data_IF_715998273058
#
_entry.id   IF_715998273058
#
_cell.length_a   1.000
_cell.length_b   1.000
_cell.length_c   1.000
_cell.angle_alpha   90.00
_cell.angle_beta   90.00
_cell.angle_gamma   90.00
#
_symmetry.space_group_name_H-M   'P 1'
#
loop_
_entity.id
_entity.type
_entity.pdbx_description
1 polymer ?
2 non-polymer ?
#
# COMPACT_ATOMS: atom_id res chain seq x y z
N UNK A 13 2.70 34.03 11.74
CA UNK A 13 1.61 33.07 11.88
C UNK A 13 1.88 32.12 13.06
N UNK A 14 1.86 30.82 12.82
CA UNK A 14 2.06 29.84 13.90
C UNK A 14 3.22 28.90 13.58
N UNK A 15 3.82 28.35 14.63
CA UNK A 15 4.91 27.38 14.47
C UNK A 15 4.60 26.08 15.22
N UNK A 16 5.43 25.07 14.98
CA UNK A 16 5.19 23.72 15.49
C UNK A 16 4.86 23.64 16.98
N UNK A 17 5.45 24.53 17.77
CA UNK A 17 5.31 24.48 19.23
C UNK A 17 4.20 25.39 19.76
N UNK A 18 3.35 25.88 18.86
CA UNK A 18 2.22 26.69 19.27
C UNK A 18 1.22 25.87 20.08
N UNK A 19 0.64 26.48 21.10
CA UNK A 19 -0.36 25.83 21.94
C UNK A 19 0.23 24.67 22.73
N UNK A 20 1.55 24.60 22.84
CA UNK A 20 2.21 23.49 23.52
C UNK A 20 2.96 23.92 24.77
N UNK A 21 2.56 23.38 25.90
CA UNK A 21 3.25 23.63 27.16
C UNK A 21 4.73 23.29 27.03
N UNK A 22 5.54 23.83 27.95
CA UNK A 22 6.97 23.58 27.94
C UNK A 22 7.26 22.20 28.53
N UNK A 23 6.35 21.69 29.34
CA UNK A 23 6.48 20.34 29.87
C UNK A 23 6.35 19.34 28.72
N UNK A 24 5.42 19.63 27.81
CA UNK A 24 5.20 18.79 26.64
C UNK A 24 6.34 18.96 25.64
N UNK A 25 6.73 20.20 25.39
CA UNK A 25 7.83 20.50 24.48
C UNK A 25 9.03 19.63 24.81
N UNK A 26 9.28 19.43 26.10
CA UNK A 26 10.47 18.72 26.55
C UNK A 26 10.29 17.22 26.33
N UNK A 27 9.06 16.74 26.49
CA UNK A 27 8.76 15.33 26.31
C UNK A 27 9.16 14.85 24.91
N UNK A 28 8.66 15.54 23.90
CA UNK A 28 8.99 15.21 22.50
C UNK A 28 10.50 15.13 22.30
N UNK A 29 11.22 16.09 22.85
CA UNK A 29 12.67 16.12 22.73
C UNK A 29 13.29 14.87 23.35
N UNK A 30 12.99 14.64 24.62
CA UNK A 30 13.54 13.49 25.34
C UNK A 30 13.24 12.19 24.61
N UNK A 31 12.00 12.06 24.14
CA UNK A 31 11.54 10.83 23.50
C UNK A 31 12.31 10.53 22.23
N UNK A 32 12.31 11.47 21.28
CA UNK A 32 13.04 11.29 20.03
C UNK A 32 14.47 10.82 20.30
N UNK A 33 15.01 11.22 21.45
CA UNK A 33 16.37 10.84 21.83
C UNK A 33 16.51 9.33 22.02
N UNK A 34 15.70 8.75 22.90
CA UNK A 34 15.80 7.31 23.19
C UNK A 34 15.12 6.49 22.11
N UNK A 35 14.03 7.02 21.56
CA UNK A 35 13.31 6.35 20.48
C UNK A 35 14.16 6.33 19.20
N UNK A 36 15.04 7.32 19.06
CA UNK A 36 15.95 7.40 17.92
C UNK A 36 15.17 7.53 16.62
N UNK A 37 14.15 8.38 16.63
CA UNK A 37 13.31 8.61 15.47
C UNK A 37 12.85 10.07 15.41
N UNK A 38 12.56 10.55 14.20
CA UNK A 38 12.02 11.89 13.99
C UNK A 38 10.51 11.84 14.16
N UNK A 39 10.02 12.40 15.28
CA UNK A 39 8.62 12.27 15.66
C UNK A 39 7.67 12.99 14.70
N UNK A 40 6.74 12.23 14.14
CA UNK A 40 5.76 12.76 13.21
C UNK A 40 4.56 11.82 13.24
N UNK A 41 3.33 12.37 13.18
CA UNK A 41 2.16 11.51 13.24
C UNK A 41 2.30 10.25 12.37
N UNK A 42 2.73 10.42 11.13
CA UNK A 42 2.95 9.30 10.23
C UNK A 42 4.12 8.42 10.70
N UNK A 43 5.24 9.04 11.07
CA UNK A 43 6.39 8.29 11.55
C UNK A 43 6.04 7.45 12.77
N UNK A 44 5.11 7.95 13.58
CA UNK A 44 4.62 7.21 14.73
C UNK A 44 3.73 6.07 14.24
N UNK A 45 2.88 6.38 13.27
CA UNK A 45 2.03 5.37 12.64
C UNK A 45 2.88 4.24 12.07
N UNK A 46 4.05 4.59 11.55
CA UNK A 46 4.96 3.60 10.97
C UNK A 46 5.51 2.70 12.07
N UNK A 47 6.18 3.31 13.05
CA UNK A 47 6.80 2.57 14.13
C UNK A 47 5.80 1.62 14.78
N UNK A 48 4.57 2.08 14.95
CA UNK A 48 3.54 1.26 15.57
C UNK A 48 3.32 -0.04 14.80
N UNK A 49 3.25 0.06 13.48
CA UNK A 49 3.09 -1.11 12.62
C UNK A 49 4.34 -1.99 12.70
N UNK A 50 5.50 -1.35 12.69
CA UNK A 50 6.77 -2.06 12.77
C UNK A 50 6.86 -2.83 14.08
N UNK A 51 6.40 -2.19 15.16
CA UNK A 51 6.48 -2.76 16.49
C UNK A 51 5.44 -3.87 16.69
N UNK A 52 4.26 -3.68 16.13
CA UNK A 52 3.22 -4.70 16.19
C UNK A 52 3.73 -5.97 15.53
N UNK A 53 4.21 -5.82 14.29
CA UNK A 53 4.76 -6.93 13.55
C UNK A 53 5.93 -7.59 14.29
N UNK A 54 6.66 -6.79 15.06
CA UNK A 54 7.81 -7.28 15.79
C UNK A 54 7.40 -8.21 16.93
N UNK A 55 6.45 -7.76 17.75
CA UNK A 55 5.99 -8.52 18.91
C UNK A 55 5.64 -9.95 18.54
N UNK A 56 5.14 -10.13 17.32
CA UNK A 56 4.69 -11.44 16.88
C UNK A 56 5.88 -12.37 16.63
N UNK A 57 6.93 -11.85 16.04
CA UNK A 57 8.12 -12.65 15.79
C UNK A 57 8.80 -13.03 17.10
N UNK A 58 8.64 -12.16 18.10
CA UNK A 58 9.24 -12.36 19.42
C UNK A 58 8.83 -13.71 19.97
N UNK A 59 7.53 -13.97 19.98
CA UNK A 59 6.97 -15.21 20.49
C UNK A 59 7.75 -16.46 20.10
N UNK A 60 8.33 -16.47 18.90
CA UNK A 60 8.93 -17.69 18.35
C UNK A 60 10.30 -18.04 18.94
N UNK A 61 11.16 -17.02 19.10
CA UNK A 61 12.54 -17.17 19.58
C UNK A 61 12.85 -18.51 20.25
N UNK A 62 12.08 -18.82 21.30
CA UNK A 62 12.18 -20.08 22.05
C UNK A 62 12.89 -19.88 23.38
N UNK A 63 14.10 -19.30 23.33
CA UNK A 63 14.83 -18.98 24.54
C UNK A 63 14.01 -18.04 25.42
N UNK A 64 13.37 -18.61 26.43
CA UNK A 64 12.49 -17.85 27.33
C UNK A 64 13.12 -16.54 27.81
N UNK A 65 14.44 -16.52 27.91
CA UNK A 65 15.15 -15.33 28.35
C UNK A 65 14.94 -14.16 27.37
N UNK A 66 15.13 -14.43 26.09
CA UNK A 66 15.00 -13.42 25.05
C UNK A 66 13.56 -12.90 24.94
N UNK A 67 12.62 -13.82 24.75
CA UNK A 67 11.21 -13.46 24.60
C UNK A 67 10.73 -12.59 25.75
N UNK A 68 11.17 -12.91 26.96
CA UNK A 68 10.76 -12.18 28.16
C UNK A 68 11.24 -10.73 28.10
N UNK A 69 12.54 -10.56 27.92
CA UNK A 69 13.13 -9.23 27.86
C UNK A 69 12.68 -8.47 26.62
N UNK A 70 12.66 -9.17 25.48
CA UNK A 70 12.29 -8.55 24.21
C UNK A 70 10.86 -8.01 24.24
N UNK A 71 9.96 -8.76 24.86
CA UNK A 71 8.56 -8.36 24.94
C UNK A 71 8.40 -7.04 25.70
N UNK A 72 9.19 -6.87 26.76
CA UNK A 72 9.14 -5.65 27.55
C UNK A 72 9.89 -4.51 26.86
N UNK A 73 10.93 -4.86 26.11
CA UNK A 73 11.68 -3.88 25.34
C UNK A 73 10.75 -3.13 24.40
N UNK A 74 9.69 -3.81 23.96
CA UNK A 74 8.69 -3.22 23.08
C UNK A 74 7.64 -2.47 23.89
N UNK A 75 7.07 -3.15 24.88
CA UNK A 75 6.04 -2.56 25.73
C UNK A 75 6.45 -1.17 26.20
N UNK A 76 7.75 -0.96 26.38
CA UNK A 76 8.26 0.33 26.78
C UNK A 76 8.06 1.36 25.67
N UNK A 77 8.48 0.99 24.46
CA UNK A 77 8.36 1.89 23.31
C UNK A 77 6.91 2.27 23.02
N UNK A 78 6.04 1.27 22.92
CA UNK A 78 4.62 1.53 22.67
C UNK A 78 4.10 2.54 23.70
N UNK A 79 4.56 2.40 24.94
CA UNK A 79 4.17 3.32 26.00
C UNK A 79 4.68 4.71 25.69
N UNK A 80 5.82 4.78 25.00
CA UNK A 80 6.38 6.08 24.60
C UNK A 80 5.56 6.70 23.47
N UNK A 81 5.23 5.89 22.46
CA UNK A 81 4.43 6.38 21.35
C UNK A 81 3.16 7.02 21.87
N UNK A 82 2.58 6.42 22.90
CA UNK A 82 1.33 6.91 23.47
C UNK A 82 1.54 8.26 24.14
N UNK A 83 2.46 8.30 25.09
CA UNK A 83 2.73 9.55 25.82
C UNK A 83 3.12 10.66 24.85
N UNK A 84 3.59 10.28 23.68
CA UNK A 84 3.84 11.24 22.61
C UNK A 84 2.51 11.63 21.97
N UNK A 85 1.61 10.65 21.86
CA UNK A 85 0.29 10.89 21.28
C UNK A 85 -0.54 11.83 22.15
N UNK A 86 -0.47 11.64 23.47
CA UNK A 86 -1.21 12.46 24.42
C UNK A 86 -0.84 13.93 24.23
N UNK A 87 0.43 14.16 23.94
CA UNK A 87 0.93 15.51 23.70
C UNK A 87 0.28 16.11 22.46
N UNK A 88 0.26 15.34 21.37
CA UNK A 88 -0.30 15.80 20.12
C UNK A 88 -1.80 16.07 20.23
N UNK A 89 -2.50 15.22 20.97
CA UNK A 89 -3.95 15.33 21.10
C UNK A 89 -4.32 16.65 21.75
N UNK A 90 -3.56 17.04 22.78
CA UNK A 90 -3.80 18.31 23.46
C UNK A 90 -3.60 19.48 22.50
N UNK A 91 -2.48 19.46 21.78
CA UNK A 91 -2.14 20.54 20.87
C UNK A 91 -3.17 20.70 19.77
N UNK A 92 -3.69 19.57 19.28
CA UNK A 92 -4.68 19.58 18.21
C UNK A 92 -6.00 20.17 18.70
N UNK A 93 -6.46 19.68 19.85
CA UNK A 93 -7.69 20.18 20.44
C UNK A 93 -7.70 21.69 20.55
N UNK A 94 -6.64 22.22 21.17
CA UNK A 94 -6.49 23.66 21.31
C UNK A 94 -6.49 24.31 19.94
N UNK A 95 -5.67 23.78 19.04
CA UNK A 95 -5.52 24.32 17.70
C UNK A 95 -6.87 24.51 17.00
N UNK A 96 -7.74 23.52 17.15
CA UNK A 96 -9.04 23.54 16.47
C UNK A 96 -9.98 24.57 17.06
N UNK A 97 -10.14 24.55 18.38
CA UNK A 97 -10.99 25.53 19.05
C UNK A 97 -10.58 26.94 18.64
N UNK A 98 -9.28 27.16 18.52
CA UNK A 98 -8.73 28.48 18.23
C UNK A 98 -8.90 28.87 16.76
N UNK A 99 -8.71 27.92 15.86
CA UNK A 99 -8.67 28.22 14.43
C UNK A 99 -9.83 27.64 13.62
N UNK A 100 -10.19 26.39 13.90
CA UNK A 100 -11.29 25.74 13.21
C UNK A 100 -12.30 25.18 14.21
N UNK A 101 -13.02 26.07 14.91
CA UNK A 101 -13.97 25.67 15.96
C UNK A 101 -15.25 25.04 15.43
N UNK A 102 -15.75 25.55 14.31
CA UNK A 102 -17.00 25.04 13.71
C UNK A 102 -16.80 23.65 13.13
N UNK A 103 -15.55 23.29 12.86
CA UNK A 103 -15.22 22.01 12.23
C UNK A 103 -14.65 21.02 13.25
N UNK A 104 -14.54 21.45 14.50
CA UNK A 104 -13.87 20.66 15.53
C UNK A 104 -14.54 19.33 15.83
N UNK A 105 -15.83 19.22 15.52
CA UNK A 105 -16.56 17.98 15.78
C UNK A 105 -16.64 17.10 14.53
N UNK A 106 -16.13 17.62 13.41
CA UNK A 106 -16.25 16.94 12.12
C UNK A 106 -15.11 15.97 11.82
N UNK A 107 -14.10 15.92 12.70
CA UNK A 107 -12.93 15.08 12.47
C UNK A 107 -12.53 14.31 13.73
N UNK A 108 -11.82 13.21 13.53
CA UNK A 108 -11.41 12.34 14.63
C UNK A 108 -10.13 12.86 15.26
N UNK A 109 -9.82 12.36 16.47
CA UNK A 109 -8.64 12.77 17.19
C UNK A 109 -7.37 12.56 16.36
N UNK A 110 -7.23 11.35 15.81
CA UNK A 110 -6.09 11.06 14.94
C UNK A 110 -6.04 12.02 13.77
N UNK A 111 -7.16 12.15 13.06
CA UNK A 111 -7.24 13.06 11.93
C UNK A 111 -6.82 14.46 12.34
N UNK A 112 -7.41 14.97 13.43
CA UNK A 112 -7.08 16.29 13.93
C UNK A 112 -5.56 16.44 14.12
N UNK A 113 -4.98 15.52 14.88
CA UNK A 113 -3.54 15.55 15.14
C UNK A 113 -2.75 15.69 13.84
N UNK A 114 -3.10 14.87 12.86
CA UNK A 114 -2.42 14.91 11.56
C UNK A 114 -2.55 16.29 10.94
N UNK A 115 -3.77 16.82 10.90
CA UNK A 115 -4.03 18.11 10.31
C UNK A 115 -3.31 19.22 11.08
N UNK A 116 -3.45 19.19 12.40
CA UNK A 116 -2.80 20.16 13.26
C UNK A 116 -1.32 20.25 12.97
N UNK A 117 -0.66 19.10 12.91
CA UNK A 117 0.79 19.04 12.76
C UNK A 117 1.24 19.47 11.37
N UNK A 118 0.41 19.21 10.36
CA UNK A 118 0.76 19.54 9.00
C UNK A 118 0.67 21.05 8.76
N UNK A 119 -0.36 21.67 9.34
CA UNK A 119 -0.55 23.11 9.19
C UNK A 119 0.62 23.90 9.79
N UNK A 120 1.18 23.40 10.89
CA UNK A 120 2.21 24.13 11.61
C UNK A 120 3.57 24.10 10.90
N UNK A 121 3.96 22.95 10.37
CA UNK A 121 5.28 22.79 9.78
C UNK A 121 5.28 22.73 8.26
N UNK A 122 4.12 22.52 7.66
CA UNK A 122 4.06 22.27 6.22
C UNK A 122 3.02 23.13 5.49
N UNK A 123 2.60 24.24 6.10
CA UNK A 123 1.62 25.12 5.47
C UNK A 123 1.89 26.60 5.75
N UNK A 124 1.80 27.41 4.71
CA UNK A 124 1.74 28.86 4.86
C UNK A 124 0.26 29.23 4.89
N UNK A 125 -0.12 30.13 5.80
CA UNK A 125 -1.52 30.47 5.97
C UNK A 125 -2.27 29.28 6.54
N UNK A 126 -3.60 29.28 6.45
CA UNK A 126 -4.42 28.20 6.97
C UNK A 126 -5.31 27.64 5.86
N UNK A 127 -5.45 26.31 5.85
CA UNK A 127 -6.22 25.63 4.82
C UNK A 127 -7.54 26.36 4.52
N UNK A 128 -8.49 26.27 5.45
CA UNK A 128 -9.81 26.90 5.32
C UNK A 128 -10.90 25.88 5.04
N UNK A 129 -11.75 25.63 6.03
CA UNK A 129 -12.84 24.66 5.93
C UNK A 129 -12.71 23.67 4.77
N UNK A 130 -12.97 24.15 3.55
CA UNK A 130 -12.94 23.29 2.37
C UNK A 130 -11.58 22.62 2.18
N UNK A 131 -10.52 23.40 2.33
CA UNK A 131 -9.16 22.89 2.15
C UNK A 131 -8.80 21.87 3.24
N UNK A 132 -9.47 21.97 4.39
CA UNK A 132 -9.19 21.07 5.51
C UNK A 132 -9.68 19.65 5.24
N UNK A 133 -10.58 19.51 4.28
CA UNK A 133 -11.06 18.19 3.87
C UNK A 133 -10.01 17.47 3.04
N UNK A 134 -9.27 18.23 2.23
CA UNK A 134 -8.25 17.66 1.34
C UNK A 134 -7.06 17.09 2.11
N UNK A 135 -6.65 17.78 3.15
CA UNK A 135 -5.46 17.38 3.91
C UNK A 135 -5.64 15.99 4.52
N UNK A 136 -6.87 15.67 4.93
CA UNK A 136 -7.14 14.35 5.50
C UNK A 136 -6.93 13.27 4.44
N UNK A 137 -7.36 13.57 3.22
CA UNK A 137 -7.17 12.66 2.09
C UNK A 137 -5.70 12.28 2.00
N UNK A 138 -4.83 13.21 2.37
CA UNK A 138 -3.39 12.98 2.31
C UNK A 138 -2.97 11.90 3.30
N UNK A 139 -3.46 12.00 4.54
CA UNK A 139 -3.12 11.02 5.56
C UNK A 139 -3.67 9.65 5.19
N UNK A 140 -4.91 9.63 4.73
CA UNK A 140 -5.56 8.38 4.35
C UNK A 140 -4.73 7.63 3.32
N UNK A 141 -4.13 8.38 2.38
CA UNK A 141 -3.31 7.78 1.33
C UNK A 141 -1.94 7.37 1.88
N UNK A 142 -1.30 8.27 2.61
CA UNK A 142 0.00 7.98 3.20
C UNK A 142 -0.05 6.72 4.07
N UNK A 143 -1.02 6.68 4.99
CA UNK A 143 -1.11 5.58 5.94
C UNK A 143 -1.27 4.21 5.28
N UNK A 144 -2.17 4.12 4.30
CA UNK A 144 -2.40 2.87 3.59
C UNK A 144 -1.12 2.39 2.94
N UNK A 145 -0.46 3.28 2.21
CA UNK A 145 0.80 2.96 1.55
C UNK A 145 1.77 2.29 2.52
N UNK A 146 1.99 2.95 3.66
CA UNK A 146 2.96 2.46 4.64
C UNK A 146 2.59 1.06 5.13
N UNK A 147 1.32 0.87 5.47
CA UNK A 147 0.86 -0.41 5.99
C UNK A 147 1.08 -1.53 5.00
N UNK A 148 0.55 -1.35 3.79
CA UNK A 148 0.62 -2.38 2.75
C UNK A 148 2.06 -2.71 2.38
N UNK A 149 2.90 -1.68 2.26
CA UNK A 149 4.28 -1.87 1.87
C UNK A 149 5.07 -2.61 2.95
N UNK A 150 4.66 -2.44 4.20
CA UNK A 150 5.37 -3.06 5.32
C UNK A 150 5.14 -4.57 5.36
N UNK A 151 3.88 -4.98 5.31
CA UNK A 151 3.53 -6.39 5.48
C UNK A 151 3.84 -7.21 4.22
N UNK A 152 3.66 -6.60 3.05
CA UNK A 152 3.96 -7.27 1.79
C UNK A 152 5.45 -7.43 1.58
N UNK A 153 6.22 -6.43 1.99
CA UNK A 153 7.67 -6.47 1.84
C UNK A 153 8.09 -6.14 0.42
N UNK A 154 8.62 -7.13 -0.29
CA UNK A 154 9.07 -6.93 -1.66
C UNK A 154 8.00 -7.29 -2.68
N UNK A 155 6.81 -7.61 -2.20
CA UNK A 155 5.65 -7.77 -3.06
C UNK A 155 5.09 -6.38 -3.35
N UNK A 156 4.87 -6.05 -4.61
CA UNK A 156 4.31 -4.77 -4.96
C UNK A 156 2.90 -4.74 -4.56
N UNK A 157 2.50 -3.69 -3.86
CA UNK A 157 1.15 -3.55 -3.33
C UNK A 157 0.06 -3.73 -4.40
N UNK A 158 -0.69 -4.82 -4.25
CA UNK A 158 -1.70 -5.22 -5.22
C UNK A 158 -2.54 -6.35 -4.64
N UNK A 159 -3.82 -6.39 -5.01
CA UNK A 159 -4.69 -7.48 -4.61
C UNK A 159 -4.02 -8.81 -4.88
N UNK A 160 -3.45 -8.96 -6.07
CA UNK A 160 -2.80 -10.20 -6.45
C UNK A 160 -1.63 -10.49 -5.51
N UNK A 161 -0.96 -9.45 -5.05
CA UNK A 161 0.16 -9.60 -4.14
C UNK A 161 -0.31 -10.06 -2.77
N UNK A 162 -1.36 -9.43 -2.27
CA UNK A 162 -1.91 -9.77 -0.97
C UNK A 162 -2.34 -11.23 -0.96
N UNK A 163 -3.03 -11.65 -2.01
CA UNK A 163 -3.43 -13.05 -2.16
C UNK A 163 -2.19 -13.94 -2.11
N UNK A 164 -1.20 -13.61 -2.92
CA UNK A 164 0.05 -14.37 -2.97
C UNK A 164 0.71 -14.46 -1.59
N UNK A 165 0.52 -13.42 -0.79
CA UNK A 165 1.14 -13.37 0.54
C UNK A 165 0.43 -14.28 1.53
N UNK A 166 -0.89 -14.28 1.52
CA UNK A 166 -1.66 -15.10 2.47
C UNK A 166 -1.58 -16.58 2.10
N UNK A 167 -1.48 -16.85 0.80
CA UNK A 167 -1.37 -18.21 0.33
C UNK A 167 -0.06 -18.83 0.78
N UNK A 168 0.99 -18.01 0.83
CA UNK A 168 2.28 -18.46 1.32
C UNK A 168 2.14 -18.97 2.75
N UNK A 169 1.33 -18.29 3.54
CA UNK A 169 1.15 -18.65 4.94
C UNK A 169 0.07 -19.72 5.11
N UNK A 170 -0.92 -19.70 4.23
CA UNK A 170 -1.96 -20.74 4.23
C UNK A 170 -1.28 -22.08 4.02
N UNK A 171 -0.34 -22.12 3.10
CA UNK A 171 0.42 -23.33 2.82
C UNK A 171 1.27 -23.71 4.03
N UNK A 172 1.94 -22.73 4.61
CA UNK A 172 2.75 -22.96 5.80
C UNK A 172 1.91 -23.62 6.89
N UNK A 173 0.63 -23.26 6.95
CA UNK A 173 -0.27 -23.80 7.96
C UNK A 173 -0.60 -25.25 7.64
N UNK A 174 -1.16 -25.48 6.46
CA UNK A 174 -1.56 -26.83 6.05
C UNK A 174 -0.44 -27.82 6.31
N UNK A 175 0.79 -27.44 5.97
CA UNK A 175 1.94 -28.32 6.12
C UNK A 175 2.32 -28.58 7.57
N UNK A 176 2.38 -27.53 8.37
CA UNK A 176 2.73 -27.69 9.78
C UNK A 176 1.65 -28.50 10.50
N UNK A 177 0.41 -28.41 10.03
CA UNK A 177 -0.69 -29.16 10.62
C UNK A 177 -0.61 -30.64 10.27
N UNK A 178 -0.32 -30.94 9.01
CA UNK A 178 -0.12 -32.32 8.58
C UNK A 178 1.04 -32.94 9.35
N UNK A 179 2.11 -32.17 9.52
CA UNK A 179 3.28 -32.64 10.25
C UNK A 179 2.91 -33.14 11.64
N UNK A 180 1.95 -32.48 12.29
CA UNK A 180 1.53 -32.86 13.63
C UNK A 180 0.23 -33.64 13.64
N UNK A 181 -0.28 -33.95 12.45
CA UNK A 181 -1.54 -34.67 12.31
C UNK A 181 -2.71 -33.92 12.95
N UNK A 182 -2.63 -32.59 12.94
CA UNK A 182 -3.68 -31.75 13.50
C UNK A 182 -4.57 -31.20 12.39
N UNK A 183 -5.86 -31.06 12.70
CA UNK A 183 -6.83 -30.55 11.75
C UNK A 183 -7.13 -29.08 11.99
N UNK A 184 -7.91 -28.48 11.11
CA UNK A 184 -8.34 -27.10 11.27
C UNK A 184 -9.25 -26.96 12.48
N UNK A 185 -10.05 -27.99 12.74
CA UNK A 185 -10.93 -27.96 13.91
C UNK A 185 -10.12 -28.21 15.18
N UNK A 186 -9.07 -28.99 15.07
CA UNK A 186 -8.21 -29.28 16.22
C UNK A 186 -7.59 -27.99 16.74
N UNK A 187 -7.04 -27.18 15.82
CA UNK A 187 -6.39 -25.94 16.19
C UNK A 187 -7.42 -24.93 16.71
N UNK A 188 -8.66 -25.09 16.28
CA UNK A 188 -9.76 -24.27 16.79
C UNK A 188 -10.10 -24.67 18.22
N UNK A 189 -9.91 -25.94 18.55
CA UNK A 189 -10.19 -26.45 19.89
C UNK A 189 -8.96 -26.40 20.79
N UNK A 190 -7.89 -25.78 20.31
CA UNK A 190 -6.68 -25.62 21.10
C UNK A 190 -6.08 -26.96 21.53
N UNK A 191 -6.00 -27.90 20.60
CA UNK A 191 -5.38 -29.19 20.86
C UNK A 191 -3.86 -29.09 20.87
N UNK A 192 -3.35 -27.99 20.32
CA UNK A 192 -1.92 -27.86 20.07
C UNK A 192 -1.22 -27.06 21.16
N UNK A 193 -1.95 -26.75 22.22
CA UNK A 193 -1.44 -25.85 23.26
C UNK A 193 -0.01 -26.20 23.74
N UNK A 194 0.27 -27.49 23.92
CA UNK A 194 1.53 -27.91 24.51
C UNK A 194 2.49 -28.61 23.56
N UNK A 195 2.53 -28.13 22.32
CA UNK A 195 3.49 -28.64 21.34
C UNK A 195 4.60 -27.63 21.06
N UNK A 196 5.65 -28.08 20.39
CA UNK A 196 6.75 -27.20 20.04
C UNK A 196 6.34 -26.24 18.93
N UNK A 197 5.45 -26.71 18.05
CA UNK A 197 5.06 -25.93 16.88
C UNK A 197 3.89 -24.99 17.15
N UNK A 198 3.24 -25.15 18.29
CA UNK A 198 2.08 -24.33 18.64
C UNK A 198 2.27 -22.86 18.27
N UNK A 199 3.32 -22.25 18.83
CA UNK A 199 3.59 -20.84 18.59
C UNK A 199 3.66 -20.53 17.10
N UNK A 200 4.26 -21.44 16.34
CA UNK A 200 4.33 -21.28 14.90
C UNK A 200 2.94 -21.41 14.28
N UNK A 201 2.17 -22.38 14.77
CA UNK A 201 0.83 -22.59 14.27
C UNK A 201 0.00 -21.31 14.43
N UNK A 202 0.08 -20.69 15.61
CA UNK A 202 -0.65 -19.46 15.87
C UNK A 202 -0.10 -18.30 15.05
N UNK A 203 1.22 -18.21 14.96
CA UNK A 203 1.87 -17.19 14.17
C UNK A 203 1.25 -17.15 12.77
N UNK A 204 1.31 -18.29 12.08
CA UNK A 204 0.74 -18.39 10.73
C UNK A 204 -0.73 -17.98 10.75
N UNK A 205 -1.48 -18.52 11.70
CA UNK A 205 -2.91 -18.25 11.78
C UNK A 205 -3.15 -16.74 11.84
N UNK A 206 -2.33 -16.06 12.63
CA UNK A 206 -2.47 -14.61 12.79
C UNK A 206 -2.13 -13.89 11.49
N UNK A 207 -1.06 -14.33 10.84
CA UNK A 207 -0.64 -13.73 9.57
C UNK A 207 -1.77 -13.79 8.55
N UNK A 208 -2.60 -14.82 8.62
CA UNK A 208 -3.73 -14.91 7.71
C UNK A 208 -4.67 -13.72 7.92
N UNK A 209 -4.88 -13.37 9.18
CA UNK A 209 -5.71 -12.22 9.51
C UNK A 209 -5.05 -10.94 9.02
N UNK A 210 -3.74 -10.85 9.23
CA UNK A 210 -2.97 -9.69 8.81
C UNK A 210 -3.30 -9.31 7.38
N UNK A 211 -3.51 -10.31 6.52
CA UNK A 211 -3.72 -10.05 5.11
C UNK A 211 -5.21 -9.88 4.78
N UNK A 212 -6.09 -10.43 5.61
CA UNK A 212 -7.51 -10.12 5.49
C UNK A 212 -7.67 -8.62 5.72
N UNK A 213 -6.88 -8.10 6.66
CA UNK A 213 -6.90 -6.69 6.99
C UNK A 213 -6.35 -5.87 5.84
N UNK A 214 -5.18 -6.28 5.35
CA UNK A 214 -4.54 -5.62 4.22
C UNK A 214 -5.53 -5.46 3.07
N UNK A 215 -6.34 -6.48 2.84
CA UNK A 215 -7.30 -6.45 1.75
C UNK A 215 -8.32 -5.33 1.96
N UNK A 216 -8.71 -5.11 3.21
CA UNK A 216 -9.61 -4.02 3.55
C UNK A 216 -8.95 -2.66 3.36
N UNK A 217 -7.73 -2.53 3.87
CA UNK A 217 -6.96 -1.31 3.69
C UNK A 217 -6.90 -0.94 2.21
N UNK A 218 -6.45 -1.90 1.40
CA UNK A 218 -6.32 -1.70 -0.04
C UNK A 218 -7.60 -1.10 -0.62
N UNK A 219 -8.73 -1.72 -0.33
CA UNK A 219 -10.02 -1.26 -0.84
C UNK A 219 -10.24 0.21 -0.52
N UNK A 220 -9.94 0.61 0.71
CA UNK A 220 -10.05 2.01 1.11
C UNK A 220 -9.04 2.84 0.33
N UNK A 221 -7.80 2.35 0.27
CA UNK A 221 -6.72 3.04 -0.41
C UNK A 221 -7.03 3.25 -1.89
N UNK A 222 -7.78 2.33 -2.48
CA UNK A 222 -8.23 2.48 -3.85
C UNK A 222 -9.37 3.49 -3.90
N UNK A 223 -10.38 3.25 -3.08
CA UNK A 223 -11.57 4.10 -3.04
C UNK A 223 -11.23 5.58 -3.11
N UNK A 224 -10.24 5.98 -2.32
CA UNK A 224 -9.83 7.38 -2.27
C UNK A 224 -9.26 7.83 -3.61
N UNK A 225 -8.49 6.95 -4.25
CA UNK A 225 -7.90 7.25 -5.54
C UNK A 225 -8.98 7.35 -6.62
N UNK A 226 -9.88 6.36 -6.63
CA UNK A 226 -10.90 6.27 -7.66
C UNK A 226 -11.86 7.44 -7.59
N UNK A 227 -12.00 8.03 -6.40
CA UNK A 227 -12.86 9.20 -6.23
C UNK A 227 -12.39 10.34 -7.12
N UNK A 228 -11.08 10.44 -7.33
CA UNK A 228 -10.50 11.51 -8.14
C UNK A 228 -10.68 11.25 -9.63
N UNK A 229 -11.13 10.05 -9.99
CA UNK A 229 -11.30 9.69 -11.39
C UNK A 229 -12.67 10.12 -11.91
N UNK A 230 -13.63 10.25 -11.00
CA UNK A 230 -14.98 10.64 -11.38
C UNK A 230 -15.24 12.12 -11.13
N UNK A 231 -15.60 12.84 -12.19
CA UNK A 231 -15.95 14.25 -12.08
C UNK A 231 -17.36 14.36 -11.50
N UNK A 232 -18.25 13.47 -11.93
CA UNK A 232 -19.62 13.45 -11.44
C UNK A 232 -19.69 12.75 -10.09
N UNK A 233 -19.67 13.53 -9.02
CA UNK A 233 -19.70 12.98 -7.66
C UNK A 233 -20.79 11.93 -7.51
N UNK A 234 -21.89 12.12 -8.23
CA UNK A 234 -23.00 11.17 -8.19
C UNK A 234 -22.65 9.89 -8.94
N UNK A 235 -22.16 10.05 -10.17
CA UNK A 235 -21.80 8.90 -11.00
C UNK A 235 -20.86 7.96 -10.26
N UNK A 236 -19.98 8.52 -9.45
CA UNK A 236 -19.08 7.73 -8.61
C UNK A 236 -19.87 6.87 -7.64
N UNK A 237 -20.65 7.52 -6.78
CA UNK A 237 -21.45 6.81 -5.79
C UNK A 237 -22.14 5.59 -6.39
N UNK A 238 -22.64 5.75 -7.62
CA UNK A 238 -23.34 4.66 -8.30
C UNK A 238 -22.37 3.53 -8.65
N UNK A 239 -21.25 3.88 -9.26
CA UNK A 239 -20.23 2.91 -9.64
C UNK A 239 -19.73 2.14 -8.42
N UNK A 240 -19.64 2.82 -7.29
CA UNK A 240 -19.13 2.21 -6.07
C UNK A 240 -20.03 1.10 -5.54
N UNK A 241 -21.32 1.21 -5.82
CA UNK A 241 -22.31 0.26 -5.28
C UNK A 241 -22.35 -1.06 -6.05
N UNK A 242 -21.98 -1.02 -7.32
CA UNK A 242 -22.11 -2.19 -8.19
C UNK A 242 -20.84 -3.02 -8.29
N UNK A 243 -19.70 -2.42 -7.93
CA UNK A 243 -18.41 -3.07 -8.11
C UNK A 243 -17.83 -3.64 -6.83
N UNK A 244 -17.11 -4.75 -6.97
CA UNK A 244 -16.38 -5.36 -5.86
C UNK A 244 -14.94 -4.87 -5.86
N UNK A 245 -14.05 -5.55 -5.14
CA UNK A 245 -12.66 -5.13 -5.05
C UNK A 245 -11.86 -5.49 -6.31
N UNK A 246 -12.06 -6.71 -6.82
CA UNK A 246 -11.33 -7.16 -8.00
C UNK A 246 -11.57 -6.19 -9.16
N UNK A 247 -12.84 -5.82 -9.35
CA UNK A 247 -13.20 -4.87 -10.40
C UNK A 247 -12.50 -3.53 -10.19
N UNK A 248 -12.34 -3.14 -8.94
CA UNK A 248 -11.67 -1.88 -8.59
C UNK A 248 -10.19 -1.93 -8.99
N UNK A 249 -9.55 -3.07 -8.75
CA UNK A 249 -8.15 -3.24 -9.11
C UNK A 249 -7.95 -3.07 -10.60
N UNK A 250 -8.83 -3.70 -11.38
CA UNK A 250 -8.76 -3.64 -12.84
C UNK A 250 -8.77 -2.18 -13.32
N UNK A 251 -9.46 -1.32 -12.58
CA UNK A 251 -9.51 0.09 -12.91
C UNK A 251 -8.17 0.74 -12.61
N UNK A 252 -7.65 0.50 -11.40
CA UNK A 252 -6.37 1.05 -11.01
C UNK A 252 -5.33 0.67 -12.05
N UNK A 253 -5.26 -0.61 -12.36
CA UNK A 253 -4.34 -1.10 -13.39
C UNK A 253 -4.59 -0.36 -14.70
N UNK A 254 -5.86 -0.22 -15.05
CA UNK A 254 -6.23 0.49 -16.27
C UNK A 254 -5.81 1.95 -16.21
N UNK A 255 -5.84 2.52 -15.01
CA UNK A 255 -5.48 3.92 -14.82
C UNK A 255 -3.98 4.12 -15.07
N UNK A 256 -3.17 3.27 -14.44
CA UNK A 256 -1.72 3.39 -14.51
C UNK A 256 -1.18 3.18 -15.91
N UNK A 257 -2.01 2.63 -16.80
CA UNK A 257 -1.60 2.41 -18.18
C UNK A 257 -1.94 3.62 -19.05
N UNK A 258 -3.11 4.21 -18.81
CA UNK A 258 -3.56 5.35 -19.61
C UNK A 258 -3.29 6.69 -18.92
N UNK A 259 -2.77 6.64 -17.70
CA UNK A 259 -2.56 7.85 -16.92
C UNK A 259 -3.88 8.35 -16.37
N UNK A 260 -3.83 9.29 -15.45
CA UNK A 260 -5.03 9.80 -14.79
C UNK A 260 -5.91 10.60 -15.75
N UNK A 261 -5.33 11.64 -16.35
CA UNK A 261 -6.09 12.53 -17.23
C UNK A 261 -6.97 11.76 -18.21
N UNK A 262 -6.37 10.94 -19.05
CA UNK A 262 -7.13 10.17 -20.03
C UNK A 262 -8.23 9.36 -19.37
N UNK A 263 -7.85 8.51 -18.42
CA UNK A 263 -8.80 7.62 -17.76
C UNK A 263 -10.05 8.36 -17.32
N UNK A 264 -9.87 9.56 -16.78
CA UNK A 264 -11.00 10.37 -16.32
C UNK A 264 -11.95 10.67 -17.48
N UNK A 265 -11.40 11.10 -18.61
CA UNK A 265 -12.19 11.43 -19.78
C UNK A 265 -12.87 10.19 -20.35
N UNK A 266 -12.22 9.04 -20.22
CA UNK A 266 -12.70 7.82 -20.83
C UNK A 266 -14.02 7.35 -20.26
N UNK A 267 -14.17 7.39 -18.95
CA UNK A 267 -15.34 6.83 -18.27
C UNK A 267 -16.53 7.79 -18.24
N UNK A 268 -16.25 9.07 -18.43
CA UNK A 268 -17.32 10.07 -18.48
C UNK A 268 -17.74 10.32 -19.93
N UNK A 269 -16.78 10.21 -20.85
CA UNK A 269 -17.09 10.30 -22.27
C UNK A 269 -17.62 8.96 -22.76
N UNK A 270 -17.16 7.88 -22.14
CA UNK A 270 -17.60 6.54 -22.49
C UNK A 270 -16.90 5.99 -23.72
N UNK A 271 -16.02 6.79 -24.33
CA UNK A 271 -15.34 6.39 -25.55
C UNK A 271 -13.90 5.96 -25.26
N UNK A 272 -13.43 4.96 -25.98
CA UNK A 272 -12.09 4.44 -25.78
C UNK A 272 -11.04 5.36 -26.38
N UNK A 273 -9.81 5.27 -25.88
CA UNK A 273 -8.70 6.08 -26.37
C UNK A 273 -7.43 5.23 -26.38
N UNK A 274 -6.62 5.33 -27.44
CA UNK A 274 -5.39 4.53 -27.51
C UNK A 274 -4.16 5.27 -26.97
N UNK A 275 -3.44 4.62 -26.06
CA UNK A 275 -2.21 5.18 -25.51
C UNK A 275 -1.12 5.32 -26.58
N UNK A 276 -1.11 4.42 -27.56
CA UNK A 276 -0.05 4.38 -28.56
C UNK A 276 -0.56 4.62 -29.97
N UNK A 277 0.37 4.98 -30.86
CA UNK A 277 0.09 5.11 -32.27
C UNK A 277 0.06 3.71 -32.90
N UNK A 278 -0.44 3.62 -34.12
CA UNK A 278 -0.45 2.34 -34.83
C UNK A 278 0.97 1.90 -35.13
N UNK A 279 1.83 2.86 -35.49
CA UNK A 279 3.22 2.57 -35.77
C UNK A 279 3.93 2.07 -34.51
N UNK A 280 3.88 2.88 -33.46
CA UNK A 280 4.51 2.52 -32.19
C UNK A 280 4.01 1.16 -31.70
N UNK A 281 2.69 0.97 -31.74
CA UNK A 281 2.09 -0.27 -31.26
C UNK A 281 2.73 -1.48 -31.95
N UNK A 282 2.92 -1.37 -33.26
CA UNK A 282 3.54 -2.44 -34.04
C UNK A 282 4.96 -2.68 -33.54
N UNK A 283 5.72 -1.61 -33.38
CA UNK A 283 7.10 -1.69 -32.91
C UNK A 283 7.18 -2.47 -31.60
N UNK A 284 6.39 -2.03 -30.61
CA UNK A 284 6.44 -2.61 -29.27
C UNK A 284 6.21 -4.12 -29.31
N UNK A 285 5.15 -4.55 -29.99
CA UNK A 285 4.83 -5.97 -30.08
C UNK A 285 6.01 -6.75 -30.63
N UNK A 286 6.56 -6.27 -31.75
CA UNK A 286 7.70 -6.93 -32.38
C UNK A 286 8.83 -7.13 -31.38
N UNK A 287 9.16 -6.08 -30.64
CA UNK A 287 10.23 -6.14 -29.65
C UNK A 287 9.94 -7.18 -28.58
N UNK A 288 8.72 -7.16 -28.05
CA UNK A 288 8.31 -8.16 -27.08
C UNK A 288 8.64 -9.56 -27.61
N UNK A 289 8.39 -9.78 -28.90
CA UNK A 289 8.70 -11.05 -29.53
C UNK A 289 10.20 -11.33 -29.51
N UNK A 290 10.99 -10.28 -29.68
CA UNK A 290 12.45 -10.40 -29.68
C UNK A 290 12.98 -10.85 -28.32
N UNK A 291 12.39 -10.33 -27.25
CA UNK A 291 12.84 -10.69 -25.90
C UNK A 291 12.47 -12.12 -25.56
N UNK A 292 11.20 -12.48 -25.78
CA UNK A 292 10.76 -13.84 -25.53
C UNK A 292 11.55 -14.83 -26.37
N UNK A 293 11.75 -14.48 -27.64
CA UNK A 293 12.50 -15.30 -28.57
C UNK A 293 13.93 -15.50 -28.07
N UNK A 294 14.49 -14.46 -27.46
CA UNK A 294 15.85 -14.51 -26.94
C UNK A 294 15.82 -14.66 -25.42
N UNK A 295 14.76 -15.28 -24.91
CA UNK A 295 14.61 -15.48 -23.47
C UNK A 295 14.99 -16.90 -23.09
N UNK A 296 15.09 -17.79 -24.08
CA UNK A 296 15.39 -19.19 -23.82
C UNK A 296 16.62 -19.64 -24.61
N UNK A 297 17.38 -18.68 -25.13
CA UNK A 297 18.62 -18.97 -25.82
C UNK A 297 19.62 -19.54 -24.81
N UNK A 298 19.90 -20.85 -24.88
CA UNK A 298 20.76 -21.51 -23.89
C UNK A 298 22.16 -20.90 -23.80
N UNK A 299 22.70 -20.80 -22.59
CA UNK A 299 24.03 -20.24 -22.38
C UNK A 299 24.17 -18.89 -23.08
N UNK A 300 23.41 -17.90 -22.60
CA UNK A 300 23.42 -16.58 -23.22
C UNK A 300 24.79 -15.91 -23.07
N UNK A 301 25.22 -15.25 -24.15
CA UNK A 301 26.47 -14.49 -24.15
C UNK A 301 26.29 -13.18 -23.38
N UNK A 302 27.40 -12.56 -23.01
CA UNK A 302 27.36 -11.26 -22.33
C UNK A 302 26.56 -10.24 -23.16
N UNK A 303 26.71 -10.30 -24.48
CA UNK A 303 25.96 -9.43 -25.38
C UNK A 303 24.47 -9.76 -25.35
N UNK A 304 24.17 -11.06 -25.41
CA UNK A 304 22.78 -11.51 -25.36
C UNK A 304 22.09 -10.95 -24.12
N UNK A 305 22.85 -10.83 -23.04
CA UNK A 305 22.31 -10.27 -21.80
C UNK A 305 22.15 -8.77 -21.93
N UNK A 306 23.08 -8.12 -22.64
CA UNK A 306 23.03 -6.69 -22.82
C UNK A 306 21.93 -6.28 -23.79
N UNK A 307 21.77 -7.04 -24.87
CA UNK A 307 20.78 -6.72 -25.87
C UNK A 307 19.39 -6.89 -25.27
N UNK A 308 19.23 -7.91 -24.45
CA UNK A 308 17.97 -8.15 -23.78
C UNK A 308 17.60 -6.94 -22.95
N UNK A 309 18.57 -6.41 -22.20
CA UNK A 309 18.35 -5.26 -21.35
C UNK A 309 18.29 -3.97 -22.13
N UNK A 310 19.02 -3.91 -23.24
CA UNK A 310 19.04 -2.71 -24.08
C UNK A 310 17.66 -2.46 -24.65
N UNK A 311 16.98 -3.52 -25.06
CA UNK A 311 15.64 -3.40 -25.65
C UNK A 311 14.63 -2.92 -24.61
N UNK A 312 14.64 -3.55 -23.44
CA UNK A 312 13.74 -3.16 -22.36
C UNK A 312 13.94 -1.68 -22.03
N UNK A 313 15.19 -1.32 -21.78
CA UNK A 313 15.53 0.06 -21.45
C UNK A 313 14.92 1.03 -22.45
N UNK A 314 15.09 0.75 -23.73
CA UNK A 314 14.56 1.60 -24.78
C UNK A 314 13.03 1.65 -24.72
N UNK A 315 12.41 0.48 -24.74
CA UNK A 315 10.95 0.38 -24.68
C UNK A 315 10.37 1.25 -23.57
N UNK A 316 10.93 1.14 -22.37
CA UNK A 316 10.44 1.88 -21.22
C UNK A 316 10.72 3.37 -21.36
N UNK A 317 11.94 3.70 -21.79
CA UNK A 317 12.35 5.09 -21.92
C UNK A 317 11.58 5.80 -23.04
N UNK A 318 11.59 5.21 -24.22
CA UNK A 318 10.98 5.81 -25.40
C UNK A 318 9.44 5.78 -25.39
N UNK A 319 8.87 4.64 -24.99
CA UNK A 319 7.45 4.38 -25.18
C UNK A 319 6.63 4.36 -23.88
N UNK A 320 7.29 4.07 -22.76
CA UNK A 320 6.58 3.92 -21.48
C UNK A 320 5.99 2.52 -21.40
N UNK A 321 6.71 1.55 -21.96
CA UNK A 321 6.27 0.16 -21.95
C UNK A 321 7.08 -0.65 -20.94
N UNK A 322 6.38 -1.19 -19.94
CA UNK A 322 7.04 -1.98 -18.90
C UNK A 322 6.79 -3.47 -19.12
N UNK A 323 7.68 -4.12 -19.88
CA UNK A 323 7.56 -5.54 -20.16
C UNK A 323 7.55 -6.34 -18.86
N UNK A 324 8.38 -5.92 -17.91
CA UNK A 324 8.48 -6.59 -16.62
C UNK A 324 7.12 -6.56 -15.93
N UNK A 325 6.53 -5.36 -15.88
CA UNK A 325 5.24 -5.15 -15.25
C UNK A 325 4.24 -6.21 -15.69
N UNK A 326 4.06 -6.34 -17.00
CA UNK A 326 3.12 -7.30 -17.57
C UNK A 326 1.70 -6.74 -17.60
N UNK A 327 1.48 -5.61 -16.94
CA UNK A 327 0.21 -4.92 -17.01
C UNK A 327 0.15 -4.12 -18.31
N UNK A 328 1.26 -3.48 -18.65
CA UNK A 328 1.36 -2.75 -19.89
C UNK A 328 0.99 -3.65 -21.06
N UNK A 329 1.51 -4.88 -21.04
CA UNK A 329 1.25 -5.83 -22.13
C UNK A 329 -0.23 -6.22 -22.18
N UNK A 330 -0.81 -6.45 -21.01
CA UNK A 330 -2.22 -6.84 -20.91
C UNK A 330 -3.11 -5.79 -21.57
N UNK A 331 -2.88 -4.53 -21.23
CA UNK A 331 -3.69 -3.44 -21.75
C UNK A 331 -3.34 -3.10 -23.19
N UNK A 332 -2.14 -3.47 -23.62
CA UNK A 332 -1.75 -3.29 -25.00
C UNK A 332 -2.64 -4.16 -25.88
N UNK A 333 -2.78 -5.43 -25.49
CA UNK A 333 -3.68 -6.35 -26.16
C UNK A 333 -5.08 -5.73 -26.21
N UNK A 334 -5.57 -5.30 -25.05
CA UNK A 334 -6.87 -4.66 -24.96
C UNK A 334 -6.98 -3.52 -25.97
N UNK A 335 -5.93 -2.74 -26.08
CA UNK A 335 -5.90 -1.62 -27.03
C UNK A 335 -6.04 -2.12 -28.46
N UNK A 336 -5.19 -3.07 -28.84
CA UNK A 336 -5.20 -3.62 -30.19
C UNK A 336 -6.57 -4.16 -30.57
N UNK A 337 -7.14 -4.97 -29.67
CA UNK A 337 -8.45 -5.55 -29.91
C UNK A 337 -9.51 -4.47 -30.15
N UNK A 338 -9.40 -3.37 -29.41
CA UNK A 338 -10.40 -2.31 -29.46
C UNK A 338 -10.35 -1.54 -30.78
N UNK A 339 -9.13 -1.14 -31.18
CA UNK A 339 -8.95 -0.37 -32.40
C UNK A 339 -8.88 -1.27 -33.63
N UNK A 340 -8.71 -2.56 -33.41
CA UNK A 340 -8.69 -3.53 -34.49
C UNK A 340 -7.33 -3.67 -35.17
N UNK A 341 -6.26 -3.39 -34.42
CA UNK A 341 -4.90 -3.53 -34.95
C UNK A 341 -4.55 -5.00 -35.06
N UNK A 342 -5.03 -5.65 -36.12
CA UNK A 342 -4.81 -7.07 -36.34
C UNK A 342 -3.32 -7.42 -36.25
N UNK A 343 -2.49 -6.65 -36.94
CA UNK A 343 -1.04 -6.89 -36.95
C UNK A 343 -0.52 -7.08 -35.54
N UNK A 344 -0.65 -6.05 -34.70
CA UNK A 344 -0.18 -6.10 -33.32
C UNK A 344 -0.90 -7.17 -32.53
N UNK A 345 -2.24 -7.14 -32.55
CA UNK A 345 -3.05 -8.14 -31.88
C UNK A 345 -2.55 -9.55 -32.17
N UNK A 346 -2.16 -9.80 -33.41
CA UNK A 346 -1.68 -11.12 -33.83
C UNK A 346 -0.31 -11.42 -33.22
N UNK A 347 0.60 -10.45 -33.26
CA UNK A 347 1.91 -10.59 -32.66
C UNK A 347 1.80 -10.95 -31.17
N UNK A 348 0.88 -10.29 -30.48
CA UNK A 348 0.69 -10.51 -29.05
C UNK A 348 0.10 -11.90 -28.78
N UNK A 349 -0.77 -12.36 -29.69
CA UNK A 349 -1.36 -13.69 -29.57
C UNK A 349 -0.29 -14.77 -29.72
N UNK A 350 0.69 -14.52 -30.58
CA UNK A 350 1.79 -15.45 -30.77
C UNK A 350 2.64 -15.51 -29.51
N UNK A 351 2.80 -14.36 -28.86
CA UNK A 351 3.55 -14.28 -27.60
C UNK A 351 2.86 -15.12 -26.53
N UNK A 352 1.59 -14.82 -26.27
CA UNK A 352 0.80 -15.57 -25.30
C UNK A 352 0.54 -16.99 -25.79
X LIG B 1 3.55 2.76 -17.18
#
# INVERSE_FOLDING_TARGET
LXFNEVDDXKSHKLNAFSYMNKSDSTTLKNMAKDLKIYVTPINMYKENERLYDLKQKTSLITDDEDRLNKIEDIEDRQKKLESINEVFEKQAGIFFDKNYPDQSLNYSDDEKIFITRTILNDRDVLPANNELEDIVKEKRIKEAQISLNTVLGNRDISLESIAAASNFFADKLSNILEKNNLSFDDVLENKHEGMEDSLKIDYYTNKLEVFRNAENILEDYYDVQIKELFTDDEDYKAFNEVTDIKEKQQLIDFKTYHGTENTIEMLETGNFIPKYSDEDRKYITEQVKLLQEKEFKPNKNQHDKFVFGAIQKKLLSEYDFDYSDNNDLKHLYQESNEVGDEISKDNIEEFYE
CA CA
#
